data_IF_419786400342
#
_entry.id   IF_419786400342
#
_cell.length_a   1.000
_cell.length_b   1.000
_cell.length_c   1.000
_cell.angle_alpha   90.00
_cell.angle_beta   90.00
_cell.angle_gamma   90.00
#
_symmetry.space_group_name_H-M   'P 1'
#
loop_
_entity.id
_entity.type
_entity.pdbx_description
1 polymer ?
#
# COMPACT_ATOMS: atom_id res chain seq x y z
N UNK A 1 -16.78 -10.32 -5.37
CA UNK A 1 -16.41 -10.24 -6.51
C UNK A 1 -17.05 -9.11 -7.18
N UNK A 2 -18.53 -9.07 -6.28
CA UNK A 2 -19.39 -7.63 -6.62
C UNK A 2 -18.74 -6.04 -5.91
N UNK A 3 -17.98 -6.65 -5.18
CA UNK A 3 -17.37 -5.27 -4.58
C UNK A 3 -16.09 -4.45 -5.19
N UNK A 4 -15.04 -5.58 -5.75
CA UNK A 4 -14.68 -4.93 -6.61
C UNK A 4 -15.14 -4.30 -7.94
N UNK A 5 -16.00 -5.34 -8.53
CA UNK A 5 -16.37 -4.23 -9.60
C UNK A 5 -17.03 -2.58 -9.21
N UNK A 6 -18.10 -2.75 -8.42
CA UNK A 6 -18.30 -1.59 -7.35
C UNK A 6 -17.31 -0.19 -7.54
N UNK A 7 -16.28 -0.81 -6.76
CA UNK A 7 -15.41 -0.02 -6.30
C UNK A 7 -14.32 0.44 -7.82
N UNK A 8 -14.43 -0.36 -8.75
CA UNK A 8 -13.41 -0.03 -9.97
C UNK A 8 -14.61 0.96 -10.51
N UNK A 9 -15.73 0.96 -11.01
CA UNK A 9 -16.81 2.11 -11.36
C UNK A 9 -17.14 2.98 -10.95
N UNK A 10 -17.01 3.33 -9.01
CA UNK A 10 -16.59 4.64 -8.80
C UNK A 10 -15.25 5.01 -9.33
N UNK A 11 -14.26 4.41 -9.17
CA UNK A 11 -12.91 5.08 -9.60
C UNK A 11 -13.10 5.71 -10.86
N UNK A 12 -13.65 5.34 -12.00
CA UNK A 12 -13.32 5.46 -13.12
C UNK A 12 -14.71 6.96 -13.52
N UNK A 13 -15.58 6.86 -12.66
CA UNK A 13 -17.18 7.90 -12.88
C UNK A 13 -15.88 8.77 -12.07
N UNK A 14 -15.35 8.61 -10.88
CA UNK A 14 -14.62 9.76 -10.34
C UNK A 14 -13.20 10.46 -11.29
N UNK A 15 -12.68 9.83 -12.13
CA UNK A 15 -11.93 10.16 -13.06
C UNK A 15 -12.01 11.11 -14.29
N UNK A 16 -13.50 10.17 -14.70
CA UNK A 16 -14.43 11.11 -15.42
C UNK A 16 -14.80 12.82 -15.01
N UNK A 17 -15.21 12.56 -14.01
CA UNK A 17 -16.18 13.84 -13.28
C UNK A 17 -14.80 15.18 -13.02
N UNK A 18 -13.42 14.06 -12.57
CA UNK A 18 -12.19 15.44 -12.67
C UNK A 18 -11.90 15.22 -14.43
N UNK A 19 -11.91 15.13 -15.49
CA UNK A 19 -11.60 15.30 -16.30
C UNK A 19 -12.57 16.51 -17.52
N UNK A 20 -13.78 16.40 -16.59
CA UNK A 20 -14.72 17.41 -17.31
C UNK A 20 -14.33 18.63 -17.03
N UNK A 21 -14.06 19.08 -15.31
CA UNK A 21 -13.49 20.34 -14.77
C UNK A 21 -12.44 20.63 -15.02
N UNK A 22 -11.25 19.69 -14.68
CA UNK A 22 -10.13 20.19 -14.88
C UNK A 22 -9.15 20.02 -15.81
N UNK A 23 -8.76 21.17 -16.57
CA UNK A 23 -7.29 21.04 -17.61
C UNK A 23 -6.51 20.12 -17.53
N UNK A 24 -5.94 19.14 -18.70
CA UNK A 24 -4.87 18.31 -18.13
C UNK A 24 -3.78 18.83 -17.99
N UNK A 25 -3.39 20.21 -18.10
CA UNK A 25 -1.90 20.73 -17.46
C UNK A 25 -1.77 21.25 -16.08
N UNK A 26 -3.33 21.68 -16.13
CA UNK A 26 -3.18 21.84 -14.30
C UNK A 26 -3.30 20.42 -13.22
N UNK A 27 -3.74 19.41 -13.77
CA UNK A 27 -3.83 17.74 -13.30
C UNK A 27 -2.46 17.67 -12.82
N UNK A 28 -1.51 18.13 -13.91
CA UNK A 28 -0.04 17.39 -13.50
C UNK A 28 0.65 18.20 -12.75
N UNK A 29 0.45 19.70 -12.36
CA UNK A 29 1.18 20.95 -11.43
C UNK A 29 0.18 20.99 -10.19
N UNK A 30 -1.28 20.35 -9.98
CA UNK A 30 -1.64 20.64 -8.32
C UNK A 30 -0.87 18.96 -7.82
N UNK A 31 -0.72 18.98 -6.98
CA UNK A 31 -0.50 17.55 -5.98
C UNK A 31 -1.90 17.21 -5.59
N UNK A 32 -2.92 18.42 -5.18
CA UNK A 32 -3.96 18.29 -4.51
C UNK A 32 -5.00 17.99 -5.46
N UNK A 33 -5.23 17.42 -6.40
CA UNK A 33 -6.01 17.42 -7.29
C UNK A 33 -7.87 17.30 -6.76
N UNK A 34 -8.18 16.94 -5.61
CA UNK A 34 -9.96 16.47 -4.66
C UNK A 34 -9.90 18.44 -4.70
N UNK A 35 -9.10 19.20 -3.99
CA UNK A 35 -8.80 20.28 -3.39
C UNK A 35 -9.21 21.46 -4.35
N UNK A 36 -8.56 21.36 -5.55
CA UNK A 36 -8.56 21.77 -6.77
C UNK A 36 -10.02 21.71 -7.98
N UNK A 37 -10.09 20.44 -7.34
CA UNK A 37 -12.17 19.83 -8.19
C UNK A 37 -12.77 20.89 -7.55
N UNK A 38 -12.68 20.90 -6.30
CA UNK A 38 -14.04 21.46 -4.84
C UNK A 38 -13.80 22.79 -5.32
N UNK A 39 -13.05 23.63 -5.52
CA UNK A 39 -12.50 25.24 -5.35
C UNK A 39 -13.34 25.46 -6.97
N UNK A 40 -12.81 24.60 -7.93
CA UNK A 40 -14.00 25.16 -8.81
C UNK A 40 -15.08 25.02 -9.30
N UNK A 41 -15.40 24.04 -8.45
CA UNK A 41 -16.76 23.48 -8.24
C UNK A 41 -17.96 24.21 -7.53
N UNK A 42 -17.37 24.07 -6.33
CA UNK A 42 -18.20 24.56 -5.06
C UNK A 42 -17.92 25.85 -4.59
N UNK A 43 -16.65 26.73 -5.07
CA UNK A 43 -16.45 28.29 -5.01
C UNK A 43 -16.43 28.08 -3.10
N UNK A 44 -17.33 29.03 -2.08
CA UNK A 44 -17.65 28.99 -1.21
C UNK A 44 -17.74 27.97 -0.37
N UNK A 45 -18.29 26.78 -0.75
CA UNK A 45 -18.08 25.62 0.12
C UNK A 45 -16.93 24.46 -0.31
N UNK A 46 -15.85 25.11 -1.03
CA UNK A 46 -14.57 24.05 -0.93
C UNK A 46 -14.06 23.66 -0.18
N UNK A 47 -14.08 23.90 0.88
CA UNK A 47 -13.31 23.70 2.56
C UNK A 47 -14.06 22.49 2.84
N UNK A 48 -15.39 22.17 2.38
CA UNK A 48 -15.75 20.59 2.95
C UNK A 48 -14.72 19.75 2.29
N UNK A 49 -14.46 19.82 1.11
CA UNK A 49 -13.32 18.64 0.01
C UNK A 49 -12.12 18.29 1.20
N UNK A 50 -11.38 19.31 1.94
CA UNK A 50 -10.33 19.01 2.38
C UNK A 50 -10.56 18.41 4.03
N UNK A 51 -11.14 18.70 4.53
CA UNK A 51 -11.87 18.14 5.59
C UNK A 51 -12.16 16.55 5.24
N UNK A 52 -13.01 16.00 4.26
CA UNK A 52 -13.25 14.84 4.06
C UNK A 52 -12.52 14.40 3.49
N UNK A 53 -11.44 14.45 3.20
CA UNK A 53 -9.96 14.11 2.64
C UNK A 53 -8.99 13.90 4.11
N UNK A 54 -8.79 14.73 4.67
CA UNK A 54 -8.13 14.44 5.72
C UNK A 54 -8.63 13.18 6.83
N UNK A 55 -9.83 13.27 6.93
CA UNK A 55 -10.76 12.49 7.95
C UNK A 55 -10.84 11.10 7.13
N UNK A 56 -10.73 10.98 6.25
CA UNK A 56 -10.43 10.13 5.44
C UNK A 56 -8.84 9.43 5.20
N UNK A 57 -8.06 10.46 4.82
CA UNK A 57 -6.36 10.10 5.76
C UNK A 57 -5.85 9.21 6.76
N UNK A 58 -6.69 10.25 7.61
CA UNK A 58 -6.76 9.83 9.09
C UNK A 58 -7.30 8.34 9.29
N UNK A 59 -8.22 8.35 8.58
CA UNK A 59 -8.92 6.82 9.17
C UNK A 59 -8.22 5.58 8.36
N UNK A 60 -7.68 5.84 7.22
CA UNK A 60 -6.65 5.05 6.45
C UNK A 60 -5.66 4.36 7.27
N UNK A 61 -5.06 5.79 7.80
CA UNK A 61 -3.47 5.64 8.61
C UNK A 61 -3.71 4.84 10.01
N UNK A 62 -4.80 5.30 10.66
CA UNK A 62 -5.43 4.50 11.64
C UNK A 62 -5.69 3.21 11.34
N UNK A 63 -6.04 2.32 10.61
CA UNK A 63 -6.55 1.47 10.02
C UNK A 63 -4.94 0.31 9.50
N UNK A 64 -4.04 1.19 8.99
CA UNK A 64 -3.25 0.57 8.53
C UNK A 64 -2.16 0.27 9.96
N UNK A 65 -2.06 1.15 10.93
CA UNK A 65 -1.44 0.82 12.63
C UNK A 65 -1.90 -0.29 13.10
N UNK A 66 -3.21 -0.35 12.99
CA UNK A 66 -4.08 -1.73 13.77
C UNK A 66 -3.69 -2.71 12.58
N UNK A 67 -3.53 -2.57 11.58
CA UNK A 67 -3.08 -3.74 10.61
C UNK A 67 -1.38 -4.61 11.04
N UNK A 68 -0.86 -3.13 10.81
CA UNK A 68 0.89 -3.91 11.14
C UNK A 68 1.04 -3.88 12.29
N UNK A 69 0.48 -3.79 13.75
CA UNK A 69 0.95 -4.18 14.66
C UNK A 69 0.57 -5.67 14.55
N UNK A 70 -0.39 -5.93 14.25
CA UNK A 70 -1.16 -7.59 14.26
C UNK A 70 0.39 -8.32 13.73
N UNK A 71 0.50 -8.28 12.51
CA UNK A 71 1.90 -8.48 11.75
C UNK A 71 3.12 -8.52 12.34
N UNK A 72 3.56 -7.76 13.00
CA UNK A 72 5.19 -7.67 13.66
C UNK A 72 4.73 -8.24 15.19
N UNK A 73 3.91 -8.62 16.28
CA UNK A 73 3.40 -9.60 17.18
C UNK A 73 3.32 -10.89 16.23
N UNK A 74 2.84 -10.89 15.31
CA UNK A 74 2.81 -12.71 14.96
C UNK A 74 3.78 -12.86 14.55
N UNK A 75 5.11 -12.04 13.34
CA UNK A 75 6.29 -12.33 13.67
C UNK A 75 7.18 -12.22 14.56
N UNK A 76 7.33 -12.20 15.72
CA UNK A 76 8.13 -12.04 16.74
C UNK A 76 7.61 -13.17 17.54
N UNK A 77 6.57 -13.56 17.66
CA UNK A 77 6.03 -14.96 18.32
C UNK A 77 6.47 -16.60 17.62
N UNK A 78 7.00 -15.90 16.37
CA UNK A 78 7.89 -16.87 15.23
C UNK A 78 9.15 -17.06 15.43
N UNK A 79 9.92 -16.29 16.29
CA UNK A 79 11.24 -16.08 16.73
C UNK A 79 11.88 -15.00 15.28
N UNK A 80 11.27 -14.38 14.52
CA UNK A 80 11.67 -14.00 13.82
C UNK A 80 11.90 -12.46 13.76
N UNK A 81 11.40 -11.67 14.87
CA UNK A 81 11.85 -10.67 15.18
C UNK A 81 12.01 -10.04 16.65
N UNK A 82 12.60 -9.42 17.43
CA UNK A 82 13.07 -9.27 18.93
C UNK A 82 11.67 -9.68 20.09
N UNK A 83 12.14 -9.93 21.36
CA UNK A 83 10.83 -10.43 22.19
C UNK A 83 10.34 -9.65 22.09
N UNK A 84 11.14 -7.94 21.99
CA UNK A 84 10.02 -6.90 22.93
C UNK A 84 8.81 -6.80 22.34
N UNK A 85 8.77 -7.06 20.94
CA UNK A 85 7.87 -7.03 19.62
C UNK A 85 6.33 -7.62 20.60
N UNK A 86 6.53 -8.64 21.10
CA UNK A 86 5.60 -9.53 21.73
C UNK A 86 4.82 -9.39 23.09
N UNK A 87 5.48 -8.26 23.14
CA UNK A 87 4.81 -7.57 24.86
C UNK A 87 3.54 -7.19 24.63
N UNK A 88 2.37 -7.86 24.95
CA UNK A 88 1.09 -7.75 24.60
C UNK A 88 0.79 -6.80 26.25
N UNK A 89 0.10 -5.45 26.10
CA UNK A 89 -0.05 -4.78 27.67
C UNK A 89 -1.40 -5.64 28.34
N UNK A 90 -1.25 -6.24 29.25
CA UNK A 90 -2.40 -6.93 29.92
C UNK A 90 -3.85 -6.39 30.32
N UNK A 91 -4.03 -4.81 30.38
CA UNK A 91 -5.19 -4.15 30.36
C UNK A 91 -5.71 -4.01 29.25
N UNK A 92 -5.15 -3.85 28.63
CA UNK A 92 -5.58 -2.88 26.71
C UNK A 92 -5.71 -4.20 25.96
N UNK A 93 -5.00 -4.94 25.88
CA UNK A 93 -4.70 -6.22 25.13
C UNK A 93 -3.88 -5.38 23.50
N UNK A 94 -3.38 -4.14 23.58
CA UNK A 94 -2.99 -3.58 22.43
C UNK A 94 -1.65 -3.77 22.91
N UNK A 95 -0.96 -4.28 21.40
CA UNK A 95 0.70 -4.48 21.15
C UNK A 95 1.61 -3.09 21.07
N UNK A 96 1.78 -2.32 22.67
CA UNK A 96 2.05 -1.06 22.68
C UNK A 96 3.65 -1.02 22.20
N UNK A 97 4.67 -1.74 21.89
CA UNK A 97 5.91 -1.51 21.92
C UNK A 97 5.78 -1.88 20.02
N UNK A 98 5.00 -2.88 19.65
CA UNK A 98 4.92 -2.71 17.72
C UNK A 98 4.28 -1.58 17.52
N UNK A 99 3.18 -1.03 18.39
CA UNK A 99 2.68 -0.01 17.70
C UNK A 99 3.52 1.23 17.63
N UNK A 100 4.97 1.37 18.74
CA UNK A 100 5.07 2.98 19.06
C UNK A 100 6.53 2.40 17.80
N UNK A 101 6.88 0.80 17.96
CA UNK A 101 8.00 1.15 16.29
C UNK A 101 7.60 1.16 15.34
N UNK A 102 6.49 1.09 14.67
CA UNK A 102 5.81 1.40 13.50
C UNK A 102 5.56 2.82 13.12
N UNK A 103 5.19 3.78 14.53
CA UNK A 103 5.21 5.07 14.33
C UNK A 103 6.59 5.60 14.06
N UNK A 104 7.51 5.01 14.79
CA UNK A 104 8.81 5.76 14.87
C UNK A 104 9.72 4.99 13.39
N UNK A 105 9.41 4.14 12.71
CA UNK A 105 9.15 3.84 11.22
C UNK A 105 8.75 4.65 10.09
N UNK A 106 7.58 5.14 10.46
CA UNK A 106 6.79 5.90 9.63
C UNK A 106 7.58 7.26 9.91
N UNK A 107 8.13 7.69 11.22
CA UNK A 107 8.46 9.25 11.28
C UNK A 107 10.06 9.29 10.47
N UNK A 108 10.61 8.03 10.87
CA UNK A 108 11.95 8.05 10.04
C UNK A 108 11.85 7.64 8.66
N UNK A 109 11.46 7.38 8.30
CA UNK A 109 10.90 7.74 6.41
C UNK A 109 10.49 8.38 6.13
N UNK A 110 9.55 9.24 6.51
CA UNK A 110 9.63 10.98 6.27
C UNK A 110 10.83 11.70 6.34
N UNK A 111 11.45 11.68 7.49
CA UNK A 111 12.74 12.44 7.79
C UNK A 111 13.78 12.31 7.00
N UNK A 112 13.41 10.57 6.45
CA UNK A 112 15.17 10.13 5.22
C UNK A 112 14.78 10.92 3.69
N UNK A 113 13.21 10.80 3.55
CA UNK A 113 12.69 11.20 2.27
C UNK A 113 12.45 12.49 1.85
N UNK A 114 13.25 13.29 1.00
CA UNK A 114 12.59 14.51 0.53
C UNK A 114 11.54 15.04 -0.47
N UNK A 115 11.29 13.40 -1.05
CA UNK A 115 10.13 13.57 -2.21
C UNK A 115 9.38 12.25 -1.67
N UNK A 116 7.92 12.70 -1.63
CA UNK A 116 6.73 11.65 -1.53
C UNK A 116 6.90 10.80 -2.43
N UNK A 117 7.08 11.54 -3.82
CA UNK A 117 7.03 10.02 -5.10
C UNK A 117 8.21 9.50 -4.99
N UNK A 118 9.01 9.42 -4.54
CA UNK A 118 10.03 8.13 -4.40
C UNK A 118 9.81 7.38 -3.70
N UNK A 119 9.02 7.59 -2.43
CA UNK A 119 8.75 7.05 -1.13
C UNK A 119 7.26 5.74 -1.52
N UNK A 120 6.51 7.04 -2.27
CA UNK A 120 5.44 5.50 -2.96
C UNK A 120 6.07 5.15 -4.07
N UNK A 121 7.28 5.42 -4.78
CA UNK A 121 7.40 3.82 -5.79
C UNK A 121 7.86 2.94 -4.94
N UNK A 122 9.05 3.27 -4.00
CA UNK A 122 9.34 2.21 -3.26
C UNK A 122 8.94 1.30 -2.62
N UNK A 123 7.60 1.77 -1.87
CA UNK A 123 6.78 0.89 -1.06
C UNK A 123 6.09 0.22 -2.09
N UNK A 124 5.86 1.25 -3.00
CA UNK A 124 4.69 0.21 -3.81
C UNK A 124 5.49 -0.90 -4.73
N UNK A 125 6.77 -0.89 -4.98
CA UNK A 125 7.39 -1.80 -5.65
C UNK A 125 8.19 -3.25 -4.84
N UNK A 126 8.36 -2.41 -3.00
CA UNK A 126 8.30 -3.74 -2.18
C UNK A 126 7.34 -4.30 -2.10
N UNK A 127 6.10 -3.60 -2.14
CA UNK A 127 4.63 -4.39 -1.54
C UNK A 127 4.80 -5.74 -3.12
N UNK A 128 5.18 -5.44 -4.53
CA UNK A 128 4.44 -6.25 -5.68
C UNK A 128 5.53 -7.18 -5.51
N UNK A 129 6.42 -6.97 -5.50
CA UNK A 129 7.49 -8.28 -4.81
C UNK A 129 7.22 -8.59 -4.02
N UNK A 130 7.03 -8.40 -2.82
CA UNK A 130 7.10 -9.45 -1.65
C UNK A 130 4.99 -10.36 -2.28
N UNK A 131 4.11 -9.51 -3.14
CA UNK A 131 2.97 -10.26 -3.19
C UNK A 131 3.64 -11.46 -4.52
N UNK A 132 4.23 -10.85 -5.27
CA UNK A 132 4.90 -11.75 -6.52
C UNK A 132 5.94 -13.13 -5.75
N UNK A 133 6.22 -13.15 -5.37
CA UNK A 133 6.80 -14.31 -4.20
C UNK A 133 5.69 -14.83 -3.25
N UNK A 134 4.90 -13.97 -2.89
CA UNK A 134 3.84 -14.90 -2.57
C UNK A 134 2.93 -15.93 -3.41
N UNK A 135 2.65 -15.27 -4.40
CA UNK A 135 1.74 -16.19 -5.56
C UNK A 135 2.56 -16.96 -5.88
N UNK A 136 4.10 -16.79 -6.33
CA UNK A 136 5.14 -18.24 -6.75
C UNK A 136 5.06 -19.18 -5.87
N UNK A 137 5.27 -19.21 -4.54
CA UNK A 137 5.18 -19.72 -3.26
C UNK A 137 4.03 -21.00 -3.42
N UNK A 138 2.36 -20.15 -3.50
CA UNK A 138 1.41 -20.80 -4.18
C UNK A 138 1.51 -21.66 -5.33
N UNK A 139 2.62 -21.76 -6.27
CA UNK A 139 2.67 -22.70 -7.35
C UNK A 139 3.27 -23.89 -6.68
N UNK A 140 4.35 -23.46 -5.80
CA UNK A 140 5.53 -24.89 -5.02
C UNK A 140 4.05 -25.19 -4.17
N UNK A 141 3.25 -24.55 -3.24
CA UNK A 141 2.35 -25.09 -2.42
C UNK A 141 1.73 -26.12 -2.80
N UNK A 142 1.10 -26.01 -4.35
CA UNK A 142 0.46 -26.65 -5.26
C UNK A 142 1.50 -27.65 -5.64
N UNK A 143 2.91 -28.07 -5.81
CA UNK A 143 3.53 -29.27 -6.51
C UNK A 143 3.63 -29.94 -5.27
N UNK A 144 3.91 -29.14 -4.21
CA UNK A 144 4.89 -29.96 -3.15
C UNK A 144 3.45 -31.06 -2.09
N UNK A 145 2.57 -30.14 -1.61
CA UNK A 145 0.79 -30.91 -1.20
C UNK A 145 0.34 -31.09 -2.36
N UNK A 146 -0.30 -31.74 -3.23
CA UNK A 146 -1.38 -32.02 -4.07
C UNK A 146 -2.85 -32.35 -3.56
N UNK A 147 -2.42 -33.63 -2.31
CA UNK A 147 -3.92 -33.43 -1.65
C UNK A 147 -4.24 -33.29 -0.68
N UNK A 148 -3.81 -31.86 -0.11
CA UNK A 148 -4.17 -31.22 0.91
C UNK A 148 -5.89 -30.71 0.63
N UNK A 149 -6.24 -30.97 1.70
CA UNK A 149 -7.74 -30.37 1.52
C UNK A 149 -7.78 -29.15 0.95
N UNK A 150 -8.27 -28.87 0.16
CA UNK A 150 -8.44 -27.13 -0.76
C UNK A 150 -10.31 -27.07 -0.98
N UNK A 151 -10.51 -26.09 0.56
CA UNK A 151 -12.11 -25.73 0.24
C UNK A 151 -12.55 -24.94 -1.02
N UNK A 152 -11.75 -23.80 -1.70
CA UNK A 152 -11.56 -23.08 -2.45
C UNK A 152 -10.42 -23.59 -3.65
N UNK A 153 -10.85 -24.01 -4.80
CA UNK A 153 -10.22 -24.13 -5.84
C UNK A 153 -10.37 -23.04 -7.05
N UNK A 154 -9.03 -22.30 -7.56
CA UNK A 154 -9.08 -21.75 -8.73
C UNK A 154 -8.33 -22.17 -9.83
N UNK A 155 -8.78 -22.02 -11.40
CA UNK A 155 -8.07 -22.43 -12.57
C UNK A 155 -6.26 -21.84 -12.60
N UNK A 156 -5.81 -22.24 -12.68
CA UNK A 156 -4.46 -22.18 -12.71
C UNK A 156 -4.34 -20.88 -13.60
N UNK A 157 -4.72 -20.74 -14.61
CA UNK A 157 -5.05 -19.89 -15.57
C UNK A 157 -4.58 -18.30 -14.92
N UNK A 158 -5.57 -18.46 -13.65
CA UNK A 158 -5.69 -16.25 -12.84
C UNK A 158 -4.17 -16.57 -12.24
N UNK A 159 -3.46 -17.23 -11.30
CA UNK A 159 -2.28 -17.30 -10.45
C UNK A 159 -1.10 -16.71 -11.83
N UNK A 160 -1.11 -17.64 -12.94
CA UNK A 160 0.09 -17.23 -14.14
C UNK A 160 -0.30 -15.83 -14.82
N UNK A 161 -1.32 -15.46 -14.97
CA UNK A 161 -1.94 -13.85 -15.58
C UNK A 161 -1.32 -13.17 -14.64
N UNK A 162 -1.74 -13.54 -12.88
CA UNK A 162 -1.31 -12.44 -12.23
C UNK A 162 -0.02 -12.32 -11.88
N UNK A 163 0.79 -13.42 -11.96
CA UNK A 163 2.42 -13.31 -11.86
C UNK A 163 2.91 -12.44 -12.49
N UNK A 164 2.35 -12.84 -14.25
CA UNK A 164 3.22 -12.12 -15.07
C UNK A 164 3.12 -10.46 -15.01
N UNK A 165 1.91 -9.96 -15.14
CA UNK A 165 1.58 -8.53 -14.39
C UNK A 165 2.32 -8.15 -13.53
N UNK A 166 1.98 -9.11 -12.03
CA UNK A 166 3.19 -8.57 -11.20
C UNK A 166 4.69 -8.28 -10.81
N UNK A 167 5.13 -9.28 -12.23
CA UNK A 167 6.34 -8.84 -12.60
C UNK A 167 6.80 -8.10 -13.40
N UNK A 168 5.61 -7.66 -14.49
CA UNK A 168 6.06 -6.89 -14.82
C UNK A 168 6.17 -5.28 -14.47
N UNK A 169 5.19 -4.92 -13.53
CA UNK A 169 4.62 -3.67 -12.54
C UNK A 169 6.23 -3.59 -11.29
N UNK A 170 6.95 -4.80 -11.38
CA UNK A 170 8.38 -4.64 -10.73
C UNK A 170 9.38 -4.11 -11.23
N UNK A 171 9.13 -5.05 -12.70
CA UNK A 171 10.46 -4.86 -13.40
C UNK A 171 10.16 -3.27 -14.23
N UNK A 172 9.03 -2.48 -14.69
CA UNK A 172 9.20 -1.32 -15.05
C UNK A 172 9.68 0.22 -14.35
N UNK A 173 9.32 0.59 -13.36
CA UNK A 173 9.89 1.11 -11.91
C UNK A 173 11.45 1.30 -12.09
N UNK A 174 12.32 -0.42 -11.99
CA UNK A 174 13.54 -0.71 -12.16
C UNK A 174 13.90 -0.05 -12.76
N UNK A 175 13.62 0.14 -14.10
CA UNK A 175 13.97 0.51 -15.73
C UNK A 175 14.09 2.01 -15.94
N UNK A 176 12.68 2.49 -15.56
CA UNK A 176 12.72 3.68 -15.66
C UNK A 176 12.92 5.00 -14.61
N UNK A 177 13.47 3.97 -13.59
CA UNK A 177 14.35 5.10 -12.52
C UNK A 177 15.15 4.51 -11.68
N UNK A 178 16.22 3.99 -12.51
CA UNK A 178 17.14 3.70 -11.63
C UNK A 178 18.06 4.11 -10.27
N UNK A 179 18.55 5.23 -10.36
CA UNK A 179 18.54 6.10 -9.64
C UNK A 179 17.74 5.72 -7.67
N UNK A 180 16.14 5.97 -8.21
CA UNK A 180 15.58 5.74 -7.08
C UNK A 180 15.35 4.39 -6.46
N UNK A 181 15.70 3.52 -6.69
CA UNK A 181 15.35 1.72 -6.56
C UNK A 181 16.85 1.70 -5.78
N UNK A 182 18.28 2.34 -6.55
CA UNK A 182 19.19 1.89 -6.14
C UNK A 182 19.46 2.41 -4.61
N UNK A 183 19.52 3.73 -4.78
CA UNK A 183 19.36 4.13 -3.32
C UNK A 183 18.86 4.00 -1.99
N UNK A 184 17.58 3.20 -2.64
CA UNK A 184 17.46 2.01 -1.30
C UNK A 184 17.99 1.24 -0.94
N UNK A 185 18.89 0.30 -1.54
CA UNK A 185 20.27 -0.50 -1.25
C UNK A 185 21.34 -0.05 -0.86
N UNK A 186 21.46 1.65 -1.36
CA UNK A 186 22.77 1.72 -0.56
C UNK A 186 22.12 2.55 0.27
N UNK A 187 21.39 2.82 1.26
CA UNK A 187 20.77 2.71 2.55
C UNK A 187 20.36 1.82 3.70
N UNK A 188 20.13 0.60 3.12
CA UNK A 188 20.27 -0.64 3.86
C UNK A 188 21.61 -1.05 4.23
N UNK A 189 22.66 -0.36 3.73
CA UNK A 189 23.54 -1.23 3.63
C UNK A 189 25.24 0.08 4.92
N UNK A 190 24.51 0.38 5.62
CA UNK A 190 25.15 0.97 6.82
C UNK A 190 24.18 0.52 7.73
#
# INVERSE_FOLDING_TARGET
MYSCVIVTTVYTLFNVALYVVISPDELQISPAVGVLYAEKMYGRLAFIMPICVAMSAFGAANGTVMTSSRLFCSGAREGQMPVLLTMINRRLRTPIPAVVFTCLLSICYLFLSNNLFVLITASQVTAWLAITVVTLALFRLRCKYPDAPRPIKVNLIFPIIFVIGSFAIVVLPIFGSPVNTGTTFKYFQI
#
